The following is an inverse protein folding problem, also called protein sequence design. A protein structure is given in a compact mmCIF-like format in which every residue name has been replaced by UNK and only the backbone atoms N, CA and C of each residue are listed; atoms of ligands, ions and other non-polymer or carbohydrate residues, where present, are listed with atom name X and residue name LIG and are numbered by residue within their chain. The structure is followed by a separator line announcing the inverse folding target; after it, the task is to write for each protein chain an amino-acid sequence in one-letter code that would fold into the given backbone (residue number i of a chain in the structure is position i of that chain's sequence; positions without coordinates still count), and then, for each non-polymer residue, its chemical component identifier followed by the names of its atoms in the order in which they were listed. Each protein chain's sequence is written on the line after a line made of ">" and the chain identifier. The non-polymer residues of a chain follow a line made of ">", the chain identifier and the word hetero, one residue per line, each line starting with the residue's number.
data_IF_767642344899
#
_entry.id   IF_767642344899
#
_cell.length_a   1.000
_cell.length_b   1.000
_cell.length_c   1.000
_cell.angle_alpha   90.00
_cell.angle_beta   90.00
_cell.angle_gamma   90.00
#
_symmetry.space_group_name_H-M   'P 1'
#
loop_
_entity.id
_entity.type
_entity.pdbx_description
1 polymer ?
#
# COMPACT_ATOMS: atom_id res chain seq x y z
N UNK A 1 -13.78 -49.93 -27.47
CA UNK A 1 -13.34 -50.17 -25.78
C UNK A 1 -12.28 -48.70 -25.98
N UNK A 2 -12.07 -47.67 -25.10
CA UNK A 2 -10.93 -47.05 -25.10
C UNK A 2 -9.88 -47.54 -24.45
N UNK A 3 -8.71 -47.98 -24.78
CA UNK A 3 -7.28 -48.56 -24.74
C UNK A 3 -7.20 -48.13 -22.82
N UNK A 4 -6.86 -48.91 -21.91
CA UNK A 4 -6.77 -48.65 -20.92
C UNK A 4 -5.21 -48.18 -20.60
N UNK A 5 -4.60 -47.96 -21.81
CA UNK A 5 -3.41 -46.94 -21.87
C UNK A 5 -3.94 -45.62 -21.96
N UNK A 6 -4.48 -45.39 -22.66
CA UNK A 6 -5.16 -43.92 -23.06
C UNK A 6 -5.87 -43.25 -21.47
N UNK A 7 -6.42 -44.49 -20.85
CA UNK A 7 -7.03 -43.44 -19.84
C UNK A 7 -5.90 -43.25 -18.40
N UNK A 8 -4.98 -44.40 -18.71
CA UNK A 8 -3.56 -43.77 -17.59
C UNK A 8 -2.89 -42.80 -18.18
N UNK A 9 -2.51 -42.52 -19.42
CA UNK A 9 -2.04 -41.01 -19.94
C UNK A 9 -2.65 -39.88 -19.94
N UNK A 10 -3.90 -39.85 -20.04
CA UNK A 10 -5.23 -38.86 -19.66
C UNK A 10 -5.01 -38.86 -18.22
N UNK A 11 -5.16 -39.67 -17.20
CA UNK A 11 -4.77 -39.36 -16.04
C UNK A 11 -3.49 -38.82 -15.08
N UNK A 12 -2.46 -38.97 -16.13
CA UNK A 12 -1.26 -38.75 -16.11
C UNK A 12 -0.79 -37.12 -16.44
N UNK A 13 -1.40 -36.72 -17.38
CA UNK A 13 -1.47 -35.68 -18.34
C UNK A 13 -2.45 -34.93 -17.07
N UNK A 14 -3.78 -35.06 -16.81
CA UNK A 14 -4.39 -34.00 -15.61
C UNK A 14 -3.67 -33.92 -14.40
N UNK A 15 -2.85 -35.02 -14.21
CA UNK A 15 -2.20 -35.00 -12.41
C UNK A 15 -1.12 -34.14 -12.70
N UNK A 16 -0.52 -33.86 -13.67
CA UNK A 16 0.87 -33.49 -14.19
C UNK A 16 0.14 -31.75 -14.30
N UNK A 17 -0.91 -31.93 -15.21
CA UNK A 17 -1.09 -30.53 -15.53
C UNK A 17 -2.19 -29.89 -13.98
N UNK A 18 -2.31 -30.03 -12.98
CA UNK A 18 -3.21 -30.18 -11.62
C UNK A 18 -1.87 -29.51 -10.53
N UNK A 19 -0.58 -30.19 -10.56
CA UNK A 19 0.40 -29.58 -9.39
C UNK A 19 1.07 -28.52 -10.23
N UNK A 20 1.61 -28.76 -11.94
CA UNK A 20 1.48 -27.20 -12.16
C UNK A 20 1.75 -26.28 -11.69
N UNK A 21 -0.24 -26.06 -12.03
CA UNK A 21 -0.84 -25.06 -11.69
C UNK A 21 -0.94 -24.43 -10.42
N UNK A 22 -0.94 -25.68 -9.42
CA UNK A 22 -1.03 -25.44 -8.19
C UNK A 22 0.33 -25.05 -7.63
N UNK A 23 2.07 -25.05 -8.40
CA UNK A 23 3.14 -24.54 -7.82
C UNK A 23 3.44 -23.50 -8.34
N UNK A 24 2.71 -23.53 -9.78
CA UNK A 24 3.06 -22.17 -10.16
C UNK A 24 2.07 -20.77 -9.18
N UNK A 25 0.93 -21.52 -8.68
CA UNK A 25 0.05 -20.49 -7.94
C UNK A 25 0.61 -20.14 -6.44
N UNK A 26 1.31 -21.03 -6.38
CA UNK A 26 2.19 -21.21 -4.92
C UNK A 26 3.61 -20.56 -4.25
N UNK A 27 3.87 -20.51 -6.03
CA UNK A 27 5.35 -20.09 -5.95
C UNK A 27 5.61 -19.97 -7.25
N UNK A 28 4.97 -19.31 -7.82
CA UNK A 28 4.93 -18.71 -9.43
C UNK A 28 5.27 -17.11 -8.84
N UNK A 29 5.94 -16.44 -9.79
CA UNK A 29 6.04 -15.08 -10.29
C UNK A 29 4.78 -14.57 -11.14
N UNK A 30 3.85 -15.03 -11.38
CA UNK A 30 2.44 -14.75 -11.87
C UNK A 30 1.65 -13.88 -11.30
N UNK A 31 0.56 -13.15 -11.79
CA UNK A 31 -0.27 -12.29 -11.78
C UNK A 31 -1.22 -12.90 -10.09
N UNK A 32 -1.20 -14.66 -10.53
CA UNK A 32 -2.06 -15.46 -9.94
C UNK A 32 -1.82 -15.31 -8.37
N UNK A 33 -0.27 -15.54 -8.52
CA UNK A 33 0.46 -15.76 -7.21
C UNK A 33 0.20 -14.54 -6.52
N UNK A 34 0.38 -13.46 -7.03
CA UNK A 34 0.40 -12.26 -6.30
C UNK A 34 -0.40 -11.58 -5.98
N UNK A 35 -1.74 -11.98 -6.64
CA UNK A 35 -3.21 -11.63 -5.99
C UNK A 35 -3.32 -12.92 -5.02
N UNK A 36 -3.04 -13.72 -5.03
CA UNK A 36 -2.94 -14.81 -3.77
C UNK A 36 -2.14 -14.62 -2.34
N UNK A 37 -1.37 -13.81 -2.71
CA UNK A 37 -0.53 -13.86 -1.34
C UNK A 37 -0.97 -12.54 -0.95
N UNK A 38 -1.01 -11.77 -1.61
CA UNK A 38 -1.76 -10.33 -1.43
C UNK A 38 -2.98 -10.32 -0.88
N UNK A 39 -3.66 -11.41 -0.93
CA UNK A 39 -5.23 -11.63 -0.46
C UNK A 39 -4.75 -12.22 0.90
N UNK A 40 -3.93 -13.20 0.62
CA UNK A 40 -3.41 -13.95 2.09
C UNK A 40 -2.90 -12.96 3.06
N UNK A 41 -1.87 -11.96 2.90
CA UNK A 41 -1.44 -10.63 3.50
C UNK A 41 -2.36 -10.33 4.15
N UNK A 42 -3.41 -9.39 3.45
CA UNK A 42 -4.77 -8.65 4.09
C UNK A 42 -5.23 -9.59 4.98
N UNK A 43 -6.16 -10.86 4.25
CA UNK A 43 -6.68 -11.65 5.42
C UNK A 43 -6.00 -12.08 7.06
N UNK A 44 -4.59 -12.50 7.05
CA UNK A 44 -4.08 -12.98 7.78
C UNK A 44 -3.92 -11.45 8.45
N UNK A 45 -3.11 -10.32 8.43
CA UNK A 45 -3.08 -8.81 9.33
C UNK A 45 -4.55 -8.44 9.76
N UNK A 46 -5.44 -8.46 9.00
CA UNK A 46 -6.66 -8.42 9.66
C UNK A 46 -6.94 -9.25 10.80
N UNK A 47 -7.11 -10.89 10.49
CA UNK A 47 -7.33 -11.79 11.81
C UNK A 47 -6.64 -11.40 12.92
N UNK A 48 -5.08 -11.37 12.74
CA UNK A 48 -4.24 -10.86 13.57
C UNK A 48 -4.55 -9.64 14.07
N UNK A 49 -4.92 -8.33 13.76
CA UNK A 49 -5.12 -7.46 13.88
C UNK A 49 -6.40 -7.15 14.78
N UNK A 50 -6.98 -8.45 15.16
CA UNK A 50 -8.01 -8.69 16.40
C UNK A 50 -7.59 -9.24 17.39
N UNK A 51 -6.54 -9.47 17.69
CA UNK A 51 -5.90 -10.09 18.62
C UNK A 51 -5.37 -8.53 19.78
N UNK A 52 -5.88 -8.67 21.16
CA UNK A 52 -5.41 -7.33 21.92
C UNK A 52 -4.29 -8.21 22.84
N UNK A 53 -3.28 -7.44 22.37
CA UNK A 53 -1.91 -7.74 22.96
C UNK A 53 -2.26 -6.09 24.14
N UNK A 54 -2.21 -6.57 25.51
CA UNK A 54 -2.01 -5.80 26.64
C UNK A 54 -3.16 -4.76 26.90
N UNK A 55 -4.38 -5.13 25.75
CA UNK A 55 -5.73 -4.22 26.09
C UNK A 55 -5.82 -3.70 24.80
N UNK A 56 -4.80 -3.43 23.93
CA UNK A 56 -4.81 -2.59 22.41
C UNK A 56 -4.69 -3.23 21.32
N UNK A 57 -5.66 -3.31 20.49
CA UNK A 57 -5.61 -3.99 19.39
C UNK A 57 -5.03 -2.86 18.10
N UNK A 58 -3.85 -3.72 17.32
CA UNK A 58 -2.93 -3.28 16.45
C UNK A 58 -3.53 -3.17 15.37
N UNK A 59 -4.67 -3.38 15.00
CA UNK A 59 -5.72 -3.54 13.90
C UNK A 59 -4.76 -3.64 12.28
N UNK A 60 -5.42 -2.62 11.49
CA UNK A 60 -4.74 -2.78 10.15
C UNK A 60 -3.53 -2.96 10.37
N UNK A 61 -2.91 -2.44 11.07
CA UNK A 61 -1.14 -1.74 11.29
C UNK A 61 -0.89 -3.47 10.80
N UNK A 62 -1.29 -4.74 11.24
CA UNK A 62 -1.04 -6.11 11.44
C UNK A 62 -0.54 -6.49 10.09
N UNK A 63 -1.33 -6.57 9.25
CA UNK A 63 -1.34 -6.10 8.17
C UNK A 63 0.44 -6.19 7.41
N UNK A 64 0.34 -4.66 7.31
CA UNK A 64 2.16 -4.17 7.36
C UNK A 64 3.46 -5.22 7.88
N UNK A 65 3.06 -5.61 8.95
CA UNK A 65 3.67 -6.55 9.40
C UNK A 65 4.01 -7.85 8.83
N UNK A 66 2.85 -8.73 8.44
CA UNK A 66 2.71 -9.83 7.75
C UNK A 66 3.30 -9.68 6.58
N UNK A 67 3.10 -8.73 5.73
CA UNK A 67 3.82 -8.31 4.38
C UNK A 67 5.12 -8.30 4.93
N UNK A 68 6.41 -7.70 5.82
CA UNK A 68 7.59 -7.58 5.94
C UNK A 68 7.66 -9.28 5.82
N UNK A 69 7.24 -9.98 6.93
CA UNK A 69 7.20 -11.23 7.18
C UNK A 69 7.79 -12.13 6.41
N UNK A 70 6.22 -11.70 5.45
CA UNK A 70 6.49 -12.77 4.21
C UNK A 70 7.75 -12.33 3.18
N UNK A 71 7.52 -10.84 2.96
CA UNK A 71 9.36 -10.37 2.01
C UNK A 71 10.49 -10.77 2.76
N UNK A 72 10.46 -10.88 4.08
CA UNK A 72 11.34 -11.66 4.68
C UNK A 72 12.25 -13.11 3.99
N UNK A 73 10.90 -14.04 4.15
CA UNK A 73 11.15 -15.38 3.84
C UNK A 73 11.21 -15.48 2.26
N UNK A 74 11.28 -14.67 1.32
CA UNK A 74 11.56 -14.29 -0.31
C UNK A 74 10.42 -14.23 -0.74
N UNK A 75 8.89 -14.25 -0.14
CA UNK A 75 8.18 -14.26 -0.93
C UNK A 75 7.99 -12.62 -1.90
N UNK A 76 8.13 -13.02 -3.42
CA UNK A 76 7.82 -11.53 -4.05
C UNK A 76 6.13 -11.58 -4.85
N UNK A 77 5.95 -10.60 -5.10
CA UNK A 77 4.78 -9.80 -5.67
C UNK A 77 5.39 -9.49 -7.43
N UNK A 78 4.40 -9.76 -8.10
CA UNK A 78 4.97 -9.28 -9.62
C UNK A 78 4.57 -7.61 -9.28
N UNK A 79 5.72 -6.65 -10.13
CA UNK A 79 6.01 -5.65 -10.17
C UNK A 79 4.77 -5.05 -10.54
N UNK A 80 4.06 -5.23 -11.90
CA UNK A 80 3.03 -4.45 -12.53
C UNK A 80 1.86 -4.72 -11.96
N UNK A 81 1.43 -5.99 -10.71
CA UNK A 81 0.26 -5.91 -10.26
C UNK A 81 0.25 -4.87 -8.37
N UNK A 82 1.86 -4.93 -8.05
CA UNK A 82 1.91 -3.99 -7.28
C UNK A 82 1.64 -2.97 -7.38
N UNK A 83 1.85 -2.51 -8.67
CA UNK A 83 2.00 -0.93 -8.51
C UNK A 83 0.24 -0.53 -9.33
N UNK A 84 -0.67 -1.40 -9.77
CA UNK A 84 -1.83 -1.29 -10.06
C UNK A 84 -2.51 -1.19 -8.76
N UNK A 85 -1.93 -1.78 -7.60
CA UNK A 85 -2.82 -2.16 -6.38
C UNK A 85 -2.49 -1.02 -5.37
N UNK A 86 -0.98 -0.45 -5.74
CA UNK A 86 -0.94 0.74 -4.93
C UNK A 86 -1.47 2.09 -5.81
N UNK A 87 -1.94 2.49 -6.81
CA UNK A 87 -3.07 3.59 -7.48
C UNK A 87 -4.08 3.19 -7.19
N UNK A 88 -4.98 1.91 -7.68
CA UNK A 88 -6.31 1.15 -7.75
C UNK A 88 -6.16 2.01 -5.81
N UNK A 89 -5.57 1.18 -4.70
CA UNK A 89 -5.89 1.66 -3.46
C UNK A 89 -5.59 3.13 -3.17
N UNK A 90 -5.02 3.90 -3.51
CA UNK A 90 -4.97 5.46 -3.71
C UNK A 90 -6.24 6.12 -4.19
N UNK A 91 -6.89 5.81 -5.19
CA UNK A 91 -8.19 5.90 -5.55
C UNK A 91 -9.07 5.56 -4.39
N UNK A 92 -9.24 4.24 -3.91
CA UNK A 92 -10.88 4.14 -3.56
C UNK A 92 -10.00 4.91 -2.11
N UNK A 93 -9.21 4.87 -1.19
CA UNK A 93 -8.80 5.70 0.13
C UNK A 93 -9.47 6.97 -0.56
N UNK A 94 -8.81 7.57 -1.01
CA UNK A 94 -9.48 9.11 -1.51
C UNK A 94 -10.67 8.79 -1.90
N UNK A 95 -11.47 8.19 -2.76
CA UNK A 95 -13.08 8.24 -3.33
C UNK A 95 -13.34 7.78 -1.62
N UNK A 96 -13.53 7.15 -0.80
CA UNK A 96 -13.78 6.61 0.45
C UNK A 96 -13.88 7.79 1.52
N UNK A 97 -12.65 8.42 1.67
CA UNK A 97 -12.21 9.92 2.31
C UNK A 97 -13.27 10.80 1.61
N UNK A 98 -13.19 11.31 0.27
CA UNK A 98 -14.61 11.59 0.15
C UNK A 98 -15.68 11.64 0.10
N UNK A 99 -16.34 10.25 -0.12
CA UNK A 99 -17.87 10.16 0.74
C UNK A 99 -17.89 10.09 2.39
N UNK A 100 -16.98 10.34 2.80
CA UNK A 100 -17.30 10.36 4.61
C UNK A 100 -17.27 11.75 4.31
N UNK A 101 -16.14 12.58 4.31
CA UNK A 101 -16.19 13.91 4.57
C UNK A 101 -17.46 15.07 3.42
N UNK A 102 -17.27 14.49 2.51
CA UNK A 102 -18.33 15.54 1.60
C UNK A 102 -19.69 15.84 2.34
N UNK A 103 -20.44 15.33 2.48
CA UNK A 103 -21.73 15.36 3.40
C UNK A 103 -21.71 16.19 3.99
N UNK A 104 -20.66 16.61 5.16
CA UNK A 104 -20.69 17.43 6.34
C UNK A 104 -20.23 18.87 5.45
N UNK A 105 -18.79 18.42 4.57
CA UNK A 105 -18.44 19.53 4.30
C UNK A 105 -18.53 21.18 4.27
N UNK A 106 -20.15 21.00 3.42
CA UNK A 106 -20.35 22.56 2.85
C UNK A 106 -21.03 22.90 4.62
N UNK A 107 -21.87 22.11 5.24
CA UNK A 107 -22.36 22.21 6.11
C UNK A 107 -21.54 22.80 7.34
N UNK A 108 -19.92 22.56 7.42
CA UNK A 108 -19.23 22.76 8.67
C UNK A 108 -18.67 24.22 8.40
N UNK A 109 -18.47 24.35 6.58
CA UNK A 109 -18.58 25.47 6.15
C UNK A 109 -18.81 27.01 6.62
N UNK A 110 -19.97 26.52 7.06
CA UNK A 110 -21.16 28.18 7.42
C UNK A 110 -21.14 27.95 9.09
N UNK A 111 -20.72 27.35 9.94
CA UNK A 111 -20.87 27.00 11.03
C UNK A 111 -19.19 27.31 11.96
N UNK A 112 -18.52 28.38 11.03
CA UNK A 112 -17.59 28.92 12.30
C UNK A 112 -16.25 28.04 11.60
N UNK A 113 -16.28 26.95 10.12
CA UNK A 113 -15.17 26.31 9.45
C UNK A 113 -14.39 27.17 8.71
N UNK A 114 -14.66 27.93 8.82
CA UNK A 114 -13.58 29.08 7.63
C UNK A 114 -12.54 29.45 8.65
N UNK A 115 -12.54 29.27 9.77
CA UNK A 115 -11.54 29.63 11.11
C UNK A 115 -10.64 28.81 10.90
N UNK A 116 -11.00 27.49 11.13
CA UNK A 116 -10.71 26.06 11.56
C UNK A 116 -9.56 25.88 10.01
N UNK A 117 -10.61 25.76 9.13
CA UNK A 117 -10.04 25.68 7.99
C UNK A 117 -8.16 26.38 7.85
N UNK A 118 -8.87 27.67 7.58
CA UNK A 118 -7.60 29.08 7.69
C UNK A 118 -6.72 28.24 8.57
N UNK A 119 -6.66 27.94 10.26
CA UNK A 119 -5.93 27.22 11.15
C UNK A 119 -5.28 25.88 10.37
N UNK A 120 -6.21 25.13 10.03
CA UNK A 120 -5.65 23.68 9.11
C UNK A 120 -4.47 24.17 8.08
N UNK A 121 -5.09 25.17 6.95
CA UNK A 121 -4.20 25.25 5.91
C UNK A 121 -2.52 26.29 6.46
N UNK A 122 -2.58 27.06 7.67
CA UNK A 122 -1.48 27.59 8.31
C UNK A 122 -1.08 26.38 8.93
N UNK A 123 -1.29 25.48 9.03
CA UNK A 123 -0.38 24.14 9.97
C UNK A 123 0.16 23.78 8.87
N UNK A 124 -0.23 23.34 7.88
CA UNK A 124 -0.12 22.94 6.37
C UNK A 124 1.53 23.49 5.65
N UNK A 125 0.85 25.04 5.66
CA UNK A 125 1.40 25.36 5.18
C UNK A 125 3.21 25.74 6.15
N UNK A 126 2.89 26.06 7.28
CA UNK A 126 3.91 25.61 8.09
C UNK A 126 5.28 24.65 8.49
N UNK A 127 4.15 23.62 8.24
CA UNK A 127 4.89 22.42 7.82
C UNK A 127 5.47 22.01 6.46
N UNK A 128 5.02 22.55 4.98
CA UNK A 128 5.68 22.50 4.03
C UNK A 128 7.18 23.82 4.28
N UNK A 129 6.83 25.15 4.82
CA UNK A 129 7.53 26.11 5.22
C UNK A 129 9.33 25.23 5.69
N UNK A 130 9.00 24.77 7.33
CA UNK A 130 9.71 24.05 7.46
C UNK A 130 10.11 22.73 7.36
N UNK A 131 9.90 22.01 6.34
CA UNK A 131 10.28 20.78 5.41
C UNK A 131 11.42 21.80 4.09
N UNK A 132 10.88 22.05 3.95
CA UNK A 132 12.10 23.52 2.98
C UNK A 132 13.41 23.97 3.58
N UNK A 133 13.22 24.47 4.68
CA UNK A 133 14.08 24.91 5.50
C UNK A 133 15.18 23.82 5.99
N UNK A 134 14.67 23.20 6.46
CA UNK A 134 15.48 21.67 6.74
C UNK A 134 16.20 21.33 5.68
N UNK A 135 15.47 20.95 4.90
CA UNK A 135 16.57 20.67 3.19
C UNK A 135 17.49 21.34 2.76
N UNK A 136 17.26 22.71 3.12
CA UNK A 136 18.22 23.63 2.79
C UNK A 136 19.72 23.69 4.07
N UNK A 137 19.21 23.63 4.82
CA UNK A 137 19.95 23.88 6.46
C UNK A 137 20.68 22.15 6.44
N UNK A 138 20.05 21.08 5.66
CA UNK A 138 20.40 19.75 6.48
C UNK A 138 21.03 19.39 5.10
N UNK A 139 20.68 19.67 3.40
CA UNK A 139 21.63 19.05 2.86
C UNK A 139 20.76 17.59 2.19
N UNK A 140 19.43 16.94 2.61
CA UNK A 140 18.68 16.11 2.81
C UNK A 140 17.80 16.27 1.19
N UNK A 141 18.26 15.66 0.45
CA UNK A 141 17.32 14.97 -1.21
C UNK A 141 16.00 15.34 -0.55
N UNK A 142 15.31 16.28 -1.44
CA UNK A 142 13.67 17.03 -1.36
C UNK A 142 13.03 15.69 -1.41
N UNK A 143 13.07 14.93 -2.53
CA UNK A 143 12.39 13.60 -1.74
C UNK A 143 12.42 12.82 -0.77
N UNK A 144 13.73 12.48 0.01
CA UNK A 144 12.99 12.15 1.15
C UNK A 144 12.37 13.04 2.14
N UNK A 145 12.84 14.44 1.96
CA UNK A 145 12.49 15.32 3.07
C UNK A 145 10.54 15.06 2.75
N UNK A 146 10.37 15.28 1.27
CA UNK A 146 8.97 14.40 1.62
C UNK A 146 8.27 13.56 2.24
N UNK A 147 9.14 12.46 1.99
CA UNK A 147 8.78 11.46 2.68
C UNK A 147 8.46 11.47 4.35
N UNK A 148 9.80 12.15 4.68
CA UNK A 148 9.72 13.07 6.50
C UNK A 148 8.66 13.73 6.62
N UNK A 149 8.05 14.67 5.57
CA UNK A 149 6.84 15.53 6.20
C UNK A 149 5.68 14.80 6.44
N UNK A 150 5.63 13.73 5.29
CA UNK A 150 4.52 12.66 4.76
C UNK A 150 4.25 11.80 6.32
N UNK A 151 5.36 11.17 6.76
CA UNK A 151 5.23 10.20 7.86
C UNK A 151 5.38 11.13 9.62
N UNK A 152 5.83 12.41 9.68
CA UNK A 152 5.96 13.36 10.52
C UNK A 152 4.35 13.70 11.13
N UNK A 153 3.35 14.12 9.94
CA UNK A 153 1.96 14.34 10.24
C UNK A 153 0.94 13.09 9.88
N UNK A 154 1.31 11.64 9.54
CA UNK A 154 0.97 10.59 9.20
C UNK A 154 0.26 10.72 8.16
N UNK A 155 0.41 11.72 6.95
CA UNK A 155 -0.43 11.69 5.57
C UNK A 155 0.45 10.34 4.76
N UNK A 156 -0.07 9.26 4.53
CA UNK A 156 -0.24 7.96 3.70
C UNK A 156 -0.59 8.98 2.10
N UNK A 157 -1.92 9.15 2.58
CA UNK A 157 -2.28 9.56 1.02
C UNK A 157 -1.30 10.93 0.45
N UNK A 158 -0.54 11.49 1.09
CA UNK A 158 0.23 12.62 0.42
C UNK A 158 1.36 11.90 0.30
N UNK A 159 1.70 10.82 0.77
CA UNK A 159 3.39 9.78 0.62
C UNK A 159 3.10 9.26 -0.69
N UNK A 160 1.56 8.31 -1.31
CA UNK A 160 1.18 7.89 -2.32
C UNK A 160 1.36 8.93 -3.73
N UNK A 161 0.65 10.09 -3.18
CA UNK A 161 0.96 11.13 -4.54
C UNK A 161 1.83 11.68 -4.18
N UNK A 162 2.96 11.64 -3.83
CA UNK A 162 4.49 11.78 -4.31
C UNK A 162 4.57 11.14 -4.59
N UNK A 163 4.95 9.81 -4.46
CA UNK A 163 5.50 8.81 -4.87
C UNK A 163 5.46 9.02 -6.85
N UNK A 164 3.80 9.16 -6.83
CA UNK A 164 2.98 9.06 -8.09
C UNK A 164 3.43 10.20 -8.93
N UNK A 165 3.99 11.41 -8.43
CA UNK A 165 4.20 12.58 -9.07
C UNK A 165 5.97 12.61 -9.44
N UNK A 166 6.38 11.84 -8.44
CA UNK A 166 7.62 11.22 -8.82
C UNK A 166 7.89 10.67 -10.06
N UNK A 167 7.41 9.36 -9.78
CA UNK A 167 7.12 8.23 -11.09
C UNK A 167 7.16 9.26 -12.40
N UNK A 168 6.13 9.70 -12.18
CA UNK A 168 5.16 10.25 -13.53
C UNK A 168 6.77 11.58 -14.08
N UNK A 169 7.36 12.46 -13.30
CA UNK A 169 8.69 13.16 -13.48
C UNK A 169 9.49 12.57 -13.88
N UNK A 170 10.30 11.84 -13.10
CA UNK A 170 11.88 11.10 -13.29
C UNK A 170 11.65 9.38 -13.86
N UNK A 171 10.34 9.07 -14.20
CA UNK A 171 10.17 7.31 -14.42
C UNK A 171 11.07 6.46 -13.72
N UNK A 172 11.81 7.12 -12.00
CA UNK A 172 11.66 5.79 -11.29
C UNK A 172 11.20 5.81 -10.22
N UNK A 173 11.11 4.96 -9.56
CA UNK A 173 10.54 4.60 -7.89
C UNK A 173 10.85 5.49 -6.90
N UNK A 174 9.92 6.18 -6.44
CA UNK A 174 10.00 6.74 -5.22
C UNK A 174 10.14 6.06 -3.62
N UNK A 175 11.53 5.35 -3.76
CA UNK A 175 11.94 4.52 -2.83
C UNK A 175 12.95 5.45 -1.66
N UNK A 176 13.25 6.25 -1.91
CA UNK A 176 13.80 7.71 -1.43
C UNK A 176 13.16 8.31 -0.44
N UNK A 177 11.46 8.36 -0.99
CA UNK A 177 10.39 9.04 -0.60
C UNK A 177 9.87 8.40 0.41
N UNK A 178 9.69 7.12 0.15
CA UNK A 178 9.31 6.07 1.19
C UNK A 178 10.32 5.61 2.62
N UNK A 179 11.20 5.88 2.44
CA UNK A 179 12.57 5.51 3.06
C UNK A 179 12.52 6.73 4.48
N UNK A 180 12.59 8.18 3.61
CA UNK A 180 11.68 9.45 4.32
C UNK A 180 10.56 9.33 5.08
N UNK A 181 9.87 8.44 4.81
CA UNK A 181 8.29 8.31 5.54
C UNK A 181 8.42 7.18 6.87
N UNK A 182 9.40 6.11 6.78
CA UNK A 182 10.00 5.60 8.01
C UNK A 182 10.62 5.86 9.02
N UNK A 183 11.66 7.25 8.52
CA UNK A 183 12.27 7.62 9.90
C UNK A 183 11.33 8.47 10.47
#
# INVERSE_FOLDING_TARGET
>A
MPNFASLLIGNKIFKDFSMDWINDLLWGEGIGHSILLLSFVIAAGIQLGKIKVFGISLGITLVLFVGIILGHFGFTVNHNVIHFFKEFGLILFVYSVGMQVGPGFFSSFRQGGITLNMLACGIVFLGVATALVLHFVTGIPMPTMVGILSGAVTNTPGLGAAQQAYYDITGKEGTEIAMGYAV
#
